data_IF_869603285261
#
_entry.id   IF_869603285261
#
_cell.length_a   1.000
_cell.length_b   1.000
_cell.length_c   1.000
_cell.angle_alpha   90.00
_cell.angle_beta   90.00
_cell.angle_gamma   90.00
#
_symmetry.space_group_name_H-M   'P 1'
#
loop_
_entity.id
_entity.type
_entity.pdbx_description
1 polymer ?
#
# COMPACT_ATOMS: atom_id res chain seq x y z
N UNK A 1 -23.07 -0.35 12.00
CA UNK A 1 -21.69 -1.55 11.92
C UNK A 1 -21.79 -2.14 10.96
N UNK A 2 -22.14 -2.89 10.20
CA UNK A 2 -22.65 -3.25 8.44
C UNK A 2 -22.34 -2.18 7.54
N UNK A 3 -23.01 -1.50 7.54
CA UNK A 3 -23.00 -0.43 6.72
C UNK A 3 -21.49 0.69 6.52
N UNK A 4 -20.63 0.26 7.97
CA UNK A 4 -19.55 1.03 7.68
C UNK A 4 -18.81 0.09 6.83
N UNK A 5 -18.71 -0.94 7.01
CA UNK A 5 -17.76 -1.61 6.45
C UNK A 5 -18.24 -2.52 4.55
N UNK A 6 -19.49 -1.54 4.64
CA UNK A 6 -19.90 -2.23 3.34
C UNK A 6 -19.00 -2.03 1.92
N UNK A 7 -18.35 -1.16 1.73
CA UNK A 7 -17.68 -0.67 1.00
C UNK A 7 -16.39 -1.35 0.76
N UNK A 8 -16.08 -1.80 2.02
CA UNK A 8 -14.73 -2.44 1.73
C UNK A 8 -15.18 -4.23 1.35
N UNK A 9 -16.17 -4.21 1.59
CA UNK A 9 -16.64 -5.90 1.71
C UNK A 9 -17.19 -5.65 0.09
N UNK A 10 -17.83 -4.53 -0.73
CA UNK A 10 -17.47 -4.79 -1.83
C UNK A 10 -16.42 -4.75 -2.88
N UNK A 11 -15.58 -3.75 -2.47
CA UNK A 11 -14.13 -3.92 -3.26
C UNK A 11 -13.37 -5.07 -3.21
N UNK A 12 -13.70 -5.91 -1.91
CA UNK A 12 -12.83 -7.31 -1.57
C UNK A 12 -13.52 -8.00 -2.54
N UNK A 13 -15.04 -8.46 -2.97
CA UNK A 13 -15.80 -9.15 -3.77
C UNK A 13 -14.99 -8.98 -4.64
N UNK A 14 -15.16 -7.74 -5.54
CA UNK A 14 -14.98 -6.72 -6.83
C UNK A 14 -13.67 -7.39 -7.52
N UNK A 15 -12.54 -7.40 -6.58
CA UNK A 15 -11.68 -7.57 -6.78
C UNK A 15 -10.84 -9.60 -6.78
N UNK A 16 -11.76 -10.03 -5.81
CA UNK A 16 -11.84 -11.68 -6.11
C UNK A 16 -12.51 -11.95 -7.54
N UNK A 17 -13.54 -11.21 -8.06
CA UNK A 17 -14.26 -11.56 -9.12
C UNK A 17 -13.10 -11.56 -10.23
N UNK A 18 -12.66 -10.32 -10.08
CA UNK A 18 -11.22 -9.78 -11.29
C UNK A 18 -10.29 -10.38 -11.26
N UNK A 19 -9.73 -11.19 -10.41
CA UNK A 19 -8.65 -11.56 -9.80
C UNK A 19 -8.52 -13.20 -10.96
N UNK A 20 -10.40 -13.90 -11.15
CA UNK A 20 -10.13 -15.17 -11.55
C UNK A 20 -11.02 -15.09 -13.31
N UNK A 21 -10.82 -13.60 -13.69
CA UNK A 21 -11.39 -13.76 -15.13
C UNK A 21 -10.38 -14.10 -16.04
N UNK A 22 -10.97 -14.70 -17.08
CA UNK A 22 -9.26 -15.43 -18.00
C UNK A 22 -8.69 -13.45 -18.72
N UNK A 23 -7.86 -13.98 -19.14
CA UNK A 23 -6.84 -12.80 -19.06
C UNK A 23 -6.48 -11.49 -18.10
N UNK A 24 -6.94 -12.11 -17.11
CA UNK A 24 -6.23 -11.51 -15.77
C UNK A 24 -5.67 -12.27 -15.21
N UNK A 25 -6.09 -13.33 -15.00
CA UNK A 25 -5.64 -14.48 -13.64
C UNK A 25 -4.15 -14.40 -13.61
N UNK A 26 -3.31 -14.86 -14.68
CA UNK A 26 -2.16 -14.80 -14.66
C UNK A 26 -1.34 -12.69 -14.24
N UNK A 27 -2.23 -11.64 -14.36
CA UNK A 27 -1.85 -10.53 -13.71
C UNK A 27 -1.24 -10.02 -11.98
N UNK A 28 -1.61 -8.66 -12.60
CA UNK A 28 -1.46 -7.92 -10.96
C UNK A 28 -3.11 -7.05 -10.79
N UNK A 29 -3.69 -7.05 -9.89
CA UNK A 29 -4.21 -6.33 -9.71
C UNK A 29 -3.72 -5.52 -8.10
N UNK A 30 -3.59 -3.61 -8.58
CA UNK A 30 -3.84 -3.20 -7.33
C UNK A 30 -4.30 -2.01 -6.73
N UNK A 31 -4.54 -1.98 -5.66
CA UNK A 31 -5.80 -1.31 -4.84
C UNK A 31 -5.02 -0.05 -4.42
N UNK A 32 -5.57 0.78 -4.22
CA UNK A 32 -4.89 2.03 -4.00
C UNK A 32 -5.88 2.46 -2.55
N UNK A 33 -5.00 2.69 -1.06
CA UNK A 33 -5.94 2.97 -0.42
C UNK A 33 -5.01 3.35 0.79
N UNK A 34 -5.48 4.69 1.36
CA UNK A 34 -4.65 5.04 2.67
C UNK A 34 -5.11 4.47 4.05
N UNK A 35 -6.68 4.27 4.00
CA UNK A 35 -7.23 3.24 4.73
C UNK A 35 -6.46 2.16 5.52
N UNK A 36 -5.72 2.24 6.31
CA UNK A 36 -5.22 0.78 7.14
C UNK A 36 -6.19 -0.04 8.01
N UNK A 37 -7.27 0.46 8.02
CA UNK A 37 -8.19 -0.57 8.45
C UNK A 37 -8.65 -1.03 6.96
N UNK A 38 -9.28 -0.64 6.37
CA UNK A 38 -9.72 -0.91 4.94
C UNK A 38 -8.62 -1.86 4.25
N UNK A 39 -7.49 -1.48 4.36
CA UNK A 39 -6.45 -2.72 3.52
C UNK A 39 -6.57 -3.96 4.34
N UNK A 40 -6.27 -3.67 5.38
CA UNK A 40 -6.42 -5.32 6.31
C UNK A 40 -7.66 -5.75 6.14
N UNK A 41 -8.59 -5.26 5.85
CA UNK A 41 -10.16 -6.35 5.79
C UNK A 41 -9.75 -6.75 4.25
N UNK A 42 -9.71 -6.20 3.14
CA UNK A 42 -9.60 -6.01 1.90
C UNK A 42 -8.23 -7.49 1.80
N UNK A 43 -7.47 -7.32 2.67
CA UNK A 43 -6.13 -8.53 2.56
C UNK A 43 -6.69 -9.24 2.96
N UNK A 44 -7.70 -9.36 4.29
CA UNK A 44 -7.76 -10.40 4.36
C UNK A 44 -9.23 -11.41 4.10
N UNK A 45 -10.40 -10.89 3.12
CA UNK A 45 -10.79 -11.43 2.33
C UNK A 45 -9.92 -11.79 1.61
N UNK A 46 -9.60 -11.53 0.80
CA UNK A 46 -8.82 -12.01 -0.44
C UNK A 46 -8.14 -13.09 -0.04
N UNK A 47 -7.43 -13.05 0.93
CA UNK A 47 -6.81 -14.18 1.62
C UNK A 47 -7.78 -15.47 1.75
N UNK A 48 -8.88 -15.31 2.56
CA UNK A 48 -9.86 -16.39 2.39
C UNK A 48 -10.74 -16.74 1.19
N UNK A 49 -10.51 -16.01 0.42
CA UNK A 49 -10.88 -16.67 -0.75
C UNK A 49 -10.19 -17.14 -2.04
N UNK A 50 -9.15 -16.71 -2.05
CA UNK A 50 -8.06 -17.11 -3.15
C UNK A 50 -6.72 -18.51 -2.27
N UNK A 51 -7.76 -19.32 -1.53
CA UNK A 51 -7.47 -20.22 -0.59
C UNK A 51 -6.13 -21.01 -1.79
N UNK A 52 -6.11 -21.45 -3.35
CA UNK A 52 -5.10 -22.06 -4.02
C UNK A 52 -4.17 -21.01 -4.59
N UNK A 53 -4.50 -19.33 -4.47
CA UNK A 53 -3.26 -19.01 -4.75
C UNK A 53 -3.44 -18.89 -6.82
N UNK A 54 -4.84 -19.27 -7.16
CA UNK A 54 -5.08 -19.44 -8.24
C UNK A 54 -5.34 -18.32 -9.30
N UNK A 55 -5.61 -17.09 -8.55
CA UNK A 55 -5.87 -15.69 -9.23
C UNK A 55 -4.73 -15.03 -9.73
N UNK A 56 -5.26 -13.74 -9.93
CA UNK A 56 -4.60 -12.83 -9.84
C UNK A 56 -3.71 -12.27 -8.75
N UNK A 57 -2.08 -11.81 -8.67
CA UNK A 57 -1.63 -11.21 -7.56
C UNK A 57 -2.23 -9.93 -7.39
N UNK A 58 -2.63 -9.78 -5.90
CA UNK A 58 -3.13 -8.73 -5.54
C UNK A 58 -2.54 -7.79 -4.85
N UNK A 59 -2.20 -6.46 -4.95
CA UNK A 59 -1.22 -5.60 -4.32
C UNK A 59 -2.25 -4.55 -3.26
N UNK A 60 -1.58 -4.22 -2.33
CA UNK A 60 -2.60 -3.27 -1.78
C UNK A 60 -1.67 -1.75 -1.71
N UNK A 61 -1.62 -0.92 -2.12
CA UNK A 61 -1.07 0.01 -2.27
C UNK A 61 -1.67 1.19 -1.44
N UNK A 62 -0.52 2.20 -0.09
CA UNK A 62 -0.72 2.84 0.12
C UNK A 62 0.03 4.21 -0.92
N UNK A 63 -0.48 5.18 -0.21
CA UNK A 63 0.10 7.01 -0.99
C UNK A 63 1.84 6.75 -0.06
N UNK A 64 2.17 6.32 0.84
CA UNK A 64 3.35 6.74 0.57
C UNK A 64 4.10 5.53 -0.23
N UNK A 65 3.64 4.34 -0.07
CA UNK A 65 3.99 3.16 -1.19
C UNK A 65 4.43 3.66 -2.32
N UNK A 66 3.34 3.76 -3.06
CA UNK A 66 3.11 4.47 -4.82
C UNK A 66 4.37 5.12 -4.37
N UNK A 67 4.42 6.69 -3.61
CA UNK A 67 5.70 7.39 -4.02
C UNK A 67 6.59 6.65 -3.84
N UNK A 68 7.29 5.84 -3.02
CA UNK A 68 8.18 5.20 -3.17
C UNK A 68 8.60 4.57 -4.09
N UNK A 69 7.36 3.64 -4.82
CA UNK A 69 7.50 3.10 -5.71
C UNK A 69 7.83 3.63 -7.30
N UNK A 70 7.30 4.56 -7.40
CA UNK A 70 7.64 5.73 -8.30
C UNK A 70 9.16 6.54 -8.49
N UNK A 71 9.76 6.36 -7.48
CA UNK A 71 10.90 7.45 -7.15
C UNK A 71 11.57 6.05 -7.59
N UNK A 72 11.72 4.77 -6.68
CA UNK A 72 12.57 3.16 -7.42
C UNK A 72 12.32 3.06 -8.99
N UNK A 73 11.07 3.07 -9.56
CA UNK A 73 11.56 3.46 -11.00
C UNK A 73 11.96 4.52 -11.74
N UNK A 74 12.93 5.56 -11.20
CA UNK A 74 12.54 6.52 -11.71
C UNK A 74 12.29 7.55 -12.32
N UNK A 75 10.62 7.99 -11.77
CA UNK A 75 9.84 8.25 -12.17
C UNK A 75 10.23 9.71 -12.10
N UNK A 76 9.75 10.73 -13.11
CA UNK A 76 10.91 11.85 -12.54
C UNK A 76 9.98 12.81 -11.80
N UNK A 77 10.25 12.68 -10.30
CA UNK A 77 9.29 13.50 -9.58
C UNK A 77 10.24 14.17 -8.21
N UNK A 78 9.81 15.43 -7.72
CA UNK A 78 10.88 16.22 -7.21
C UNK A 78 10.53 15.77 -5.87
N UNK A 79 11.37 16.32 -4.83
CA UNK A 79 11.34 15.69 -3.38
C UNK A 79 10.13 16.62 -3.14
N UNK A 80 10.02 17.94 -3.21
CA UNK A 80 8.38 18.67 -2.68
C UNK A 80 7.30 18.21 -3.58
N UNK A 81 7.17 17.45 -4.36
CA UNK A 81 6.09 16.65 -5.04
C UNK A 81 5.88 15.70 -4.54
N UNK A 82 7.15 14.66 -3.77
CA UNK A 82 6.48 13.93 -2.89
C UNK A 82 6.00 13.78 -1.76
N UNK A 83 6.80 15.11 -1.02
CA UNK A 83 6.12 15.71 0.19
C UNK A 83 4.94 16.26 -0.08
N UNK A 84 4.15 16.86 -0.90
CA UNK A 84 3.27 17.18 -1.07
C UNK A 84 2.10 16.10 -1.31
N UNK A 85 2.21 15.19 -2.18
CA UNK A 85 1.50 14.09 -2.20
C UNK A 85 1.14 13.10 -0.91
N UNK A 86 2.29 13.02 -0.57
CA UNK A 86 2.38 12.07 1.24
C UNK A 86 1.35 13.43 2.30
N UNK A 87 2.03 14.42 2.54
CA UNK A 87 0.78 14.93 2.76
C UNK A 87 -0.40 15.62 2.84
N UNK A 88 -1.15 15.07 1.75
CA UNK A 88 -2.48 15.41 1.29
C UNK A 88 -3.35 14.48 2.58
N UNK A 89 -4.40 14.98 2.95
CA UNK A 89 -5.52 14.52 3.87
C UNK A 89 -4.91 14.13 5.27
N UNK A 90 -3.78 14.05 5.31
CA UNK A 90 -3.22 14.43 6.87
C UNK A 90 -2.31 15.85 7.44
N UNK A 91 -2.67 15.80 8.49
CA UNK A 91 -2.36 17.60 9.30
C UNK A 91 -1.04 16.73 10.51
N UNK A 92 -0.74 15.49 10.30
CA UNK A 92 0.51 15.34 11.14
C UNK A 92 1.56 14.29 11.04
N UNK A 93 2.09 13.39 11.95
CA UNK A 93 2.89 12.58 11.41
C UNK A 93 2.13 11.37 10.16
N UNK A 94 2.64 10.77 8.79
CA UNK A 94 2.62 10.15 8.19
C UNK A 94 3.02 8.60 9.20
N UNK A 95 2.20 7.43 9.37
CA UNK A 95 2.19 6.67 9.74
C UNK A 95 2.16 5.28 8.85
N UNK A 96 3.80 4.05 8.36
CA UNK A 96 3.91 3.59 7.38
C UNK A 96 4.33 2.28 8.45
N UNK A 97 4.05 0.69 7.68
CA UNK A 97 4.29 -0.65 8.27
C UNK A 97 5.30 -1.06 6.91
N UNK A 98 6.32 -1.13 7.91
CA UNK A 98 7.50 -1.33 6.79
C UNK A 98 9.08 -1.35 7.58
N UNK A 99 10.10 -1.70 6.87
CA UNK A 99 11.33 -1.81 7.30
C UNK A 99 12.36 -0.63 7.08
N UNK A 100 13.54 -0.80 8.50
CA UNK A 100 14.18 0.48 8.07
C UNK A 100 15.81 -0.41 7.97
N UNK A 101 16.80 0.23 7.66
CA UNK A 101 18.08 -0.18 7.75
C UNK A 101 18.62 -1.17 8.55
N UNK A 102 18.15 -0.92 10.16
CA UNK A 102 18.47 -1.17 11.06
C UNK A 102 17.48 -3.19 11.68
N UNK A 103 16.01 -2.56 10.70
CA UNK A 103 15.12 -3.65 11.09
C UNK A 103 14.50 -4.29 9.82
N UNK A 104 15.47 -4.77 9.02
CA UNK A 104 15.03 -5.45 7.99
C UNK A 104 14.21 -6.60 8.09
N UNK A 105 14.36 -7.44 9.01
CA UNK A 105 13.74 -8.82 9.12
C UNK A 105 12.84 -8.19 10.15
N UNK A 106 12.37 -7.41 10.62
CA UNK A 106 10.76 -7.16 11.31
C UNK A 106 9.69 -5.61 10.59
N UNK A 107 9.11 -6.25 10.60
CA UNK A 107 8.10 -5.08 10.05
C UNK A 107 7.22 -4.18 11.06
N UNK A 108 7.64 -3.03 11.19
CA UNK A 108 7.25 -2.42 12.38
C UNK A 108 6.39 -1.31 11.82
N UNK A 109 5.67 -0.23 12.83
CA UNK A 109 5.18 0.70 12.41
C UNK A 109 5.89 2.13 12.92
N UNK A 110 6.08 2.90 11.38
CA UNK A 110 6.89 4.05 12.00
C UNK A 110 6.31 5.36 11.42
N UNK A 111 6.15 5.93 12.49
CA UNK A 111 5.58 6.98 12.42
C UNK A 111 6.76 8.48 12.40
N UNK A 112 6.55 9.61 11.38
CA UNK A 112 7.22 10.51 11.16
C UNK A 112 6.75 11.63 9.91
N UNK A 113 7.17 12.94 10.40
CA UNK A 113 6.92 14.06 9.51
C UNK A 113 7.10 13.31 8.12
N UNK A 114 5.91 14.44 6.83
CA UNK A 114 5.99 13.69 5.51
C UNK A 114 7.81 13.95 4.82
N UNK A 115 8.19 14.88 5.33
CA UNK A 115 9.52 15.59 4.84
C UNK A 115 10.90 14.50 5.35
N UNK A 116 10.71 14.41 6.45
CA UNK A 116 11.08 12.73 7.00
C UNK A 116 11.67 11.66 6.58
N UNK A 117 9.94 11.30 6.20
CA UNK A 117 9.65 10.22 5.28
C UNK A 117 10.71 9.94 3.74
N UNK A 118 10.38 11.34 2.99
CA UNK A 118 10.64 11.38 1.91
C UNK A 118 12.11 11.13 1.79
N UNK A 119 12.67 11.96 2.93
CA UNK A 119 14.02 11.75 3.04
C UNK A 119 14.64 10.77 3.24
N UNK A 120 13.57 9.52 3.91
CA UNK A 120 13.82 7.89 3.98
C UNK A 120 13.77 7.13 2.77
N UNK A 121 12.83 7.62 1.84
CA UNK A 121 12.50 7.49 0.28
C UNK A 121 13.89 7.23 -0.64
N UNK A 122 14.45 8.40 -0.11
CA UNK A 122 15.34 8.87 -1.23
C UNK A 122 16.75 8.07 -0.85
N UNK A 123 16.93 7.79 0.28
CA UNK A 123 17.98 6.77 0.93
C UNK A 123 18.06 5.91 0.31
N UNK A 124 19.20 5.60 -0.03
CA UNK A 124 19.89 3.95 -0.56
C UNK A 124 18.83 3.00 0.47
N UNK A 125 18.54 1.73 0.59
CA UNK A 125 18.06 1.04 1.87
C UNK A 125 17.59 2.02 3.01
N UNK A 126 16.96 3.44 2.88
CA UNK A 126 16.47 4.22 4.18
C UNK A 126 15.24 3.34 4.79
N UNK A 127 14.55 3.15 3.82
CA UNK A 127 13.05 2.20 4.15
C UNK A 127 12.61 1.76 3.56
N UNK A 128 12.10 0.62 3.44
CA UNK A 128 11.50 -0.12 2.66
C UNK A 128 9.59 -0.14 3.53
N UNK A 129 8.79 0.52 2.49
CA UNK A 129 7.41 0.67 2.82
C UNK A 129 6.66 -0.90 2.29
N UNK A 130 6.02 -1.62 3.48
CA UNK A 130 5.19 -2.55 2.85
C UNK A 130 3.64 -1.84 3.09
N UNK A 131 3.07 -1.22 3.59
CA UNK A 131 2.05 -0.49 3.45
C UNK A 131 2.52 0.91 4.42
#
# INVERSE_FOLDING_TARGET
EHADNLGEELIAICVHILSHLPGIVDGKICVLTDDKGAASKIDSAVKRTNVQNRGAKIILFSTPKVVQHMFQEQIEISENEMVNIISQGTSGNIVVMGTTAYDFDINVSISMPSEALVGKIMEPNGINIIF
#
